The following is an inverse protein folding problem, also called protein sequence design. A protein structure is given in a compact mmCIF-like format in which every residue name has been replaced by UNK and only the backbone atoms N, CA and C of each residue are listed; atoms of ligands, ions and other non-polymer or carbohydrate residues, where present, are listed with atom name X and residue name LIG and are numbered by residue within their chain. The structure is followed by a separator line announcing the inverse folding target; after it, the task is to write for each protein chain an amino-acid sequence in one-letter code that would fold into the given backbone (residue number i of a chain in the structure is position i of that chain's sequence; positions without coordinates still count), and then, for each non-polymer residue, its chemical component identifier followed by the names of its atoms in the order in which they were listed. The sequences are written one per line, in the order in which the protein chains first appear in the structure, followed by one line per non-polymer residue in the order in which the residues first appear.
data_IF_118731163778
#
_entry.id   IF_118731163778
#
_cell.length_a   1.000
_cell.length_b   1.000
_cell.length_c   1.000
_cell.angle_alpha   90.00
_cell.angle_beta   90.00
_cell.angle_gamma   90.00
#
_symmetry.space_group_name_H-M   'P 1'
#
loop_
_entity.id
_entity.type
_entity.pdbx_description
1 polymer ?
#
# COMPACT_ATOMS: atom_id res chain seq x y z
N UNK A 1 28.39 -22.98 -38.77
CA UNK A 1 27.03 -22.16 -38.52
C UNK A 1 26.63 -22.97 -37.47
N UNK A 2 26.69 -22.77 -36.20
CA UNK A 2 26.19 -23.74 -35.14
C UNK A 2 24.90 -22.38 -34.63
N UNK A 3 23.96 -23.10 -34.83
CA UNK A 3 22.65 -22.46 -34.67
C UNK A 3 22.42 -21.79 -33.14
N UNK A 4 22.62 -20.16 -32.95
CA UNK A 4 22.18 -19.24 -32.27
C UNK A 4 20.95 -19.01 -31.72
N UNK A 5 20.05 -19.61 -32.34
CA UNK A 5 18.60 -19.88 -32.12
C UNK A 5 17.78 -19.94 -30.90
N UNK A 6 18.19 -21.18 -29.77
CA UNK A 6 17.48 -21.47 -28.41
C UNK A 6 17.47 -19.98 -27.33
N UNK A 7 18.46 -19.18 -27.68
CA UNK A 7 18.36 -18.27 -26.30
C UNK A 7 17.44 -17.36 -26.10
N UNK A 8 17.27 -17.12 -27.13
CA UNK A 8 15.84 -15.61 -27.45
C UNK A 8 14.67 -15.91 -26.89
N UNK A 9 14.74 -17.37 -26.63
CA UNK A 9 13.24 -17.47 -26.62
C UNK A 9 12.89 -17.86 -24.62
N UNK A 10 14.35 -17.57 -24.58
CA UNK A 10 14.40 -17.78 -22.49
C UNK A 10 14.06 -16.57 -21.92
N UNK A 11 14.62 -15.50 -22.55
CA UNK A 11 14.23 -14.39 -22.28
C UNK A 11 13.43 -13.58 -22.15
N UNK A 12 12.34 -13.76 -22.93
CA UNK A 12 10.68 -13.33 -22.88
C UNK A 12 10.05 -14.12 -21.75
N UNK A 13 10.51 -15.33 -20.89
CA UNK A 13 9.47 -15.71 -19.98
C UNK A 13 9.65 -14.78 -18.63
N UNK A 14 10.23 -14.41 -18.41
CA UNK A 14 10.64 -13.48 -17.24
C UNK A 14 9.98 -11.84 -16.41
N UNK A 15 9.50 -11.60 -17.55
CA UNK A 15 7.87 -10.47 -17.56
C UNK A 15 7.33 -10.71 -16.28
N UNK A 16 7.41 -11.26 -15.34
CA UNK A 16 6.25 -11.93 -14.50
C UNK A 16 5.36 -10.79 -13.57
N UNK A 17 4.73 -10.43 -14.09
CA UNK A 17 3.96 -9.50 -13.43
C UNK A 17 3.99 -9.04 -12.33
N UNK A 18 4.55 -7.83 -11.41
CA UNK A 18 4.63 -7.94 -9.92
C UNK A 18 3.33 -6.38 -10.02
N UNK A 19 2.38 -7.40 -10.13
CA UNK A 19 0.78 -6.74 -9.97
C UNK A 19 0.75 -6.25 -7.91
N UNK A 20 1.75 -5.69 -7.39
CA UNK A 20 1.18 -5.25 -6.11
C UNK A 20 -0.04 -4.77 -6.12
N UNK A 21 -1.16 -5.14 -5.51
CA UNK A 21 -2.49 -4.20 -5.63
C UNK A 21 -1.87 -3.51 -4.42
N UNK A 22 -1.61 -2.02 -4.59
CA UNK A 22 -1.81 -0.94 -3.54
C UNK A 22 -3.08 -0.81 -3.26
N UNK A 23 -3.25 -0.59 -2.29
CA UNK A 23 -4.87 -0.31 -1.43
C UNK A 23 -4.71 1.28 -1.78
N UNK A 24 -5.66 1.39 -2.46
CA UNK A 24 -5.58 2.78 -2.67
C UNK A 24 -6.37 3.57 -1.54
N UNK A 25 -5.54 5.00 -0.94
CA UNK A 25 -6.58 5.62 -0.17
C UNK A 25 -7.67 6.20 -0.10
N UNK A 26 -8.92 6.16 0.45
CA UNK A 26 -10.10 6.73 0.04
C UNK A 26 -10.34 8.06 0.86
N UNK A 27 -11.23 8.65 0.78
CA UNK A 27 -11.55 10.37 1.84
C UNK A 27 -11.21 9.53 3.12
N UNK A 28 -10.67 10.20 3.74
CA UNK A 28 -10.58 10.27 5.41
C UNK A 28 -9.50 9.30 5.58
N UNK A 29 -8.47 8.66 5.04
CA UNK A 29 -7.43 8.44 4.54
C UNK A 29 -6.17 9.31 4.71
N UNK A 30 -4.87 8.79 5.49
CA UNK A 30 -3.90 9.47 5.64
C UNK A 30 -3.30 10.77 4.79
N UNK A 31 -3.37 8.96 3.39
CA UNK A 31 -2.54 9.76 2.24
C UNK A 31 -3.59 10.52 1.10
N UNK A 32 -5.06 10.26 1.44
CA UNK A 32 -5.71 10.88 0.84
C UNK A 32 -5.28 12.58 0.02
N UNK A 33 -5.62 12.68 -1.16
CA UNK A 33 -5.33 13.93 -1.52
C UNK A 33 -3.61 14.19 -1.32
N UNK A 34 -2.70 13.68 -0.84
CA UNK A 34 -1.40 13.87 -0.15
C UNK A 34 -1.07 13.44 0.56
N UNK A 35 0.28 12.93 1.55
CA UNK A 35 0.44 12.92 2.80
C UNK A 35 0.87 14.22 3.82
N UNK A 36 0.03 14.23 4.70
CA UNK A 36 0.46 15.44 6.01
C UNK A 36 1.95 14.73 6.95
N UNK A 37 2.79 15.99 6.79
CA UNK A 37 4.58 15.94 6.79
C UNK A 37 4.40 16.14 8.21
N UNK A 38 3.24 15.91 9.04
CA UNK A 38 3.85 16.77 10.35
C UNK A 38 4.13 15.71 11.62
N UNK A 39 3.77 14.41 11.43
CA UNK A 39 3.38 13.55 12.82
C UNK A 39 4.08 12.57 12.77
N UNK A 40 4.96 12.32 11.92
CA UNK A 40 5.75 11.14 11.46
C UNK A 40 7.09 11.38 11.67
N UNK A 41 7.94 12.03 11.67
CA UNK A 41 9.45 12.74 11.61
C UNK A 41 10.04 12.26 12.66
N UNK A 42 9.65 11.67 14.02
CA UNK A 42 10.38 11.41 15.20
C UNK A 42 10.17 10.00 15.15
N UNK A 43 9.30 8.79 14.43
CA UNK A 43 9.34 7.38 14.51
C UNK A 43 9.94 6.56 13.51
N UNK A 44 11.09 5.38 14.38
CA UNK A 44 11.98 4.86 13.36
C UNK A 44 10.93 4.45 12.11
N UNK A 45 11.82 3.88 10.72
CA UNK A 45 11.38 3.34 9.50
C UNK A 45 11.08 1.89 9.91
N UNK A 46 10.00 1.90 9.55
CA UNK A 46 9.10 0.43 9.75
C UNK A 46 8.29 0.74 11.04
N UNK A 47 8.03 1.43 11.35
CA UNK A 47 6.92 1.92 12.56
C UNK A 47 5.59 2.07 12.05
N UNK A 48 4.47 1.21 12.56
CA UNK A 48 3.30 0.96 11.99
C UNK A 48 2.59 2.51 12.68
N UNK A 49 1.35 2.83 12.25
CA UNK A 49 0.66 3.47 12.44
C UNK A 49 -0.66 3.48 12.21
N UNK A 50 -1.71 3.68 12.81
CA UNK A 50 -3.15 3.16 13.08
C UNK A 50 -3.83 3.94 13.04
N UNK A 51 -4.57 4.88 11.91
CA UNK A 51 -5.77 5.63 11.47
C UNK A 51 -6.98 4.95 11.55
N UNK A 52 -7.88 5.99 12.49
CA UNK A 52 -9.53 5.45 12.51
C UNK A 52 -10.24 6.83 12.07
N UNK A 53 -10.76 6.66 11.47
CA UNK A 53 -12.01 7.34 10.75
C UNK A 53 -13.39 7.39 10.03
N UNK A 54 -14.36 7.83 10.17
CA UNK A 54 -15.94 7.26 9.64
C UNK A 54 -16.03 7.69 7.99
N UNK A 55 -16.70 6.48 7.70
CA UNK A 55 -16.51 6.20 6.12
C UNK A 55 -17.90 6.69 5.34
N UNK A 56 -18.61 6.68 4.59
CA UNK A 56 -20.43 6.20 4.24
C UNK A 56 -20.88 4.68 4.21
N UNK A 57 -19.95 3.80 4.71
CA UNK A 57 -20.24 2.54 5.05
C UNK A 57 -19.77 1.96 6.20
N UNK A 58 -19.52 2.76 7.30
CA UNK A 58 -18.71 2.38 8.79
C UNK A 58 -18.01 2.88 9.26
N UNK A 59 -16.94 2.27 9.90
CA UNK A 59 -15.68 2.83 10.33
C UNK A 59 -14.59 2.02 10.06
N UNK A 60 -13.73 3.19 9.28
CA UNK A 60 -12.43 1.98 8.76
C UNK A 60 -11.77 2.53 9.76
N UNK A 61 -10.79 1.11 9.85
CA UNK A 61 -9.20 1.30 10.60
C UNK A 61 -8.31 0.49 9.02
N UNK A 62 -7.39 2.13 9.66
CA UNK A 62 -6.18 1.76 8.56
C UNK A 62 -4.89 1.56 9.40
N UNK A 63 -4.02 0.56 8.93
CA UNK A 63 -2.60 0.09 9.24
C UNK A 63 -1.40 0.87 8.13
N UNK A 64 -1.01 1.44 8.61
CA UNK A 64 0.40 1.91 7.74
C UNK A 64 1.95 1.95 8.54
N UNK A 65 2.57 1.87 7.40
CA UNK A 65 4.35 1.46 7.68
C UNK A 65 4.85 2.64 7.17
N UNK A 66 5.62 2.88 8.28
CA UNK A 66 6.30 4.56 7.90
C UNK A 66 7.68 3.40 6.80
N UNK A 67 7.88 4.47 4.99
CA UNK A 67 8.50 3.38 4.44
C UNK A 67 10.05 4.41 5.03
N UNK A 68 11.56 3.88 4.08
CA UNK A 68 12.71 4.86 4.48
C UNK A 68 12.31 5.86 3.60
N UNK A 69 11.35 6.43 2.49
CA UNK A 69 11.45 8.12 2.31
C UNK A 69 10.30 8.73 3.31
N UNK A 70 10.48 8.01 4.35
CA UNK A 70 9.14 8.69 5.35
C UNK A 70 8.41 9.31 4.93
N UNK A 71 7.39 8.19 3.50
CA UNK A 71 6.05 8.10 3.52
C UNK A 71 5.27 6.96 4.08
N UNK A 72 4.08 6.89 4.15
CA UNK A 72 3.26 6.34 4.67
C UNK A 72 2.63 5.12 3.58
N UNK A 73 2.72 3.60 3.39
CA UNK A 73 2.38 3.01 2.75
C UNK A 73 1.22 2.35 3.64
N UNK A 74 0.23 2.61 3.03
CA UNK A 74 -1.00 2.16 3.11
C UNK A 74 -1.14 -0.14 3.24
N UNK A 75 -0.82 -0.31 4.09
CA UNK A 75 -0.92 -2.21 3.99
C UNK A 75 -2.06 -2.70 4.48
N UNK A 76 -2.68 -2.04 5.15
CA UNK A 76 -4.14 -2.87 5.76
C UNK A 76 -5.32 -1.75 6.15
N UNK A 77 -6.74 -2.45 5.14
CA UNK A 77 -7.55 -1.22 5.72
C UNK A 77 -8.72 -2.28 6.18
N UNK A 78 -9.42 -1.95 7.28
CA UNK A 78 -10.46 -2.71 7.66
C UNK A 78 -11.80 -2.28 7.69
N UNK A 79 -12.64 -2.42 7.70
CA UNK A 79 -14.37 -1.20 7.95
C UNK A 79 -15.09 -2.25 8.62
N UNK A 80 -14.81 -1.95 9.57
CA UNK A 80 -16.49 -1.91 10.71
C UNK A 80 -17.42 -1.56 10.51
N UNK A 81 -18.09 -2.43 10.04
CA UNK A 81 -19.44 -1.95 9.90
C UNK A 81 -20.26 -2.74 10.81
N UNK A 82 -20.43 -2.03 12.47
CA UNK A 82 -21.34 -2.47 13.31
C UNK A 82 -22.48 -2.13 12.99
N UNK A 83 -23.15 -2.62 11.51
CA UNK A 83 -24.78 -2.94 11.97
C UNK A 83 -24.96 -4.86 12.86
N UNK A 84 -25.13 -4.28 14.20
CA UNK A 84 -25.93 -5.20 14.98
C UNK A 84 -26.94 -4.87 14.89
N UNK A 85 -27.80 -5.45 14.39
CA UNK A 85 -29.27 -5.47 14.43
C UNK A 85 -29.26 -6.72 15.77
#
# INVERSE_FOLDING_TARGET
MKSLIPVCVVVLMLAGCNSTAEVEPIPGSITYGGQPRTKLTKSPIGSTVQHEFFTGFGKARETYVLQPDRSLKLVRRDIINDIRW
#
